data_IF_190615398423
#
_entry.id   IF_190615398423
#
_cell.length_a   1.000
_cell.length_b   1.000
_cell.length_c   1.000
_cell.angle_alpha   90.00
_cell.angle_beta   90.00
_cell.angle_gamma   90.00
#
_symmetry.space_group_name_H-M   'P 1'
#
loop_
_entity.id
_entity.type
_entity.pdbx_description
1 polymer ?
#
# COMPACT_ATOMS: atom_id res chain seq x y z
N UNK A 1 56.26 67.30 2.44
CA UNK A 1 56.64 66.18 3.45
C UNK A 1 55.46 65.15 3.17
N UNK A 2 55.85 64.27 2.48
CA UNK A 2 54.24 63.29 2.35
C UNK A 2 54.76 61.94 2.57
N UNK A 3 54.62 61.31 4.03
CA UNK A 3 54.50 60.34 4.35
C UNK A 3 53.34 59.47 3.60
N UNK A 4 53.45 58.51 2.40
CA UNK A 4 52.94 57.43 2.29
C UNK A 4 52.30 56.29 3.32
N UNK A 5 51.49 56.50 3.62
CA UNK A 5 50.94 55.00 4.46
C UNK A 5 50.61 53.68 3.60
N UNK A 6 51.24 52.73 3.60
CA UNK A 6 50.87 51.87 2.93
C UNK A 6 50.25 50.78 3.56
N UNK A 7 48.79 50.73 3.44
CA UNK A 7 47.69 49.62 4.28
C UNK A 7 47.95 48.33 3.94
N UNK A 8 48.98 47.57 5.06
CA UNK A 8 49.12 46.28 4.93
C UNK A 8 47.57 45.09 5.02
N UNK A 9 46.86 45.12 3.86
CA UNK A 9 45.62 43.80 3.68
C UNK A 9 45.88 43.06 3.07
N UNK A 10 46.32 42.09 3.18
CA UNK A 10 46.82 40.81 2.13
C UNK A 10 46.97 39.68 2.65
N UNK A 11 46.69 39.18 3.75
CA UNK A 11 46.74 37.90 4.51
C UNK A 11 45.51 36.57 4.67
N UNK A 12 44.39 38.06 4.91
CA UNK A 12 42.96 37.24 5.32
C UNK A 12 42.21 36.74 4.00
N UNK A 13 42.53 37.07 2.97
CA UNK A 13 41.49 36.43 1.82
C UNK A 13 41.96 35.06 1.43
N UNK A 14 42.84 34.17 1.82
CA UNK A 14 43.32 32.56 1.52
C UNK A 14 42.31 31.88 2.72
N UNK A 15 42.42 32.59 4.16
CA UNK A 15 41.60 31.72 5.28
C UNK A 15 39.89 31.34 4.70
N UNK A 16 39.56 32.84 4.14
CA UNK A 16 38.14 33.13 4.19
C UNK A 16 37.89 32.25 3.17
N UNK A 17 38.42 31.54 1.63
CA UNK A 17 38.46 31.02 0.69
C UNK A 17 38.18 29.30 1.09
N UNK A 18 39.37 29.29 2.50
CA UNK A 18 39.57 28.01 2.78
C UNK A 18 38.54 27.22 3.82
N UNK A 19 37.90 28.41 4.48
CA UNK A 19 36.93 27.94 5.19
C UNK A 19 35.16 27.70 4.87
N UNK A 20 35.44 28.61 3.37
CA UNK A 20 33.91 28.53 2.04
C UNK A 20 34.30 27.31 1.54
N UNK A 21 35.37 26.53 1.04
CA UNK A 21 35.34 25.53 0.80
C UNK A 21 35.23 24.23 1.78
N UNK A 22 35.48 24.34 2.75
CA UNK A 22 35.57 23.30 3.73
C UNK A 22 34.18 23.36 4.50
N UNK A 23 33.70 24.60 3.93
CA UNK A 23 32.10 24.30 4.47
C UNK A 23 30.89 23.96 3.26
N UNK A 24 31.28 24.20 2.58
CA UNK A 24 30.75 24.00 0.99
C UNK A 24 30.82 22.13 1.11
N UNK A 25 32.03 21.74 1.50
CA UNK A 25 32.35 19.94 1.22
C UNK A 25 31.06 19.22 2.84
N UNK A 26 31.22 19.88 3.74
CA UNK A 26 30.61 19.57 4.76
C UNK A 26 29.40 19.71 4.62
N UNK A 27 28.58 20.73 4.04
CA UNK A 27 27.35 20.97 3.84
C UNK A 27 26.99 19.72 2.44
N UNK A 28 27.98 19.58 0.91
CA UNK A 28 27.47 18.22 0.37
C UNK A 28 27.55 17.43 0.87
N UNK A 29 28.63 16.60 2.10
CA UNK A 29 28.52 15.56 2.59
C UNK A 29 27.05 15.19 3.61
N UNK A 30 26.63 16.53 4.04
CA UNK A 30 25.16 16.26 4.66
C UNK A 30 24.07 16.12 3.44
N UNK A 31 23.84 17.03 2.75
CA UNK A 31 22.86 16.71 1.84
C UNK A 31 22.97 15.24 1.03
N UNK A 32 24.59 15.18 0.55
CA UNK A 32 24.26 13.59 0.01
C UNK A 32 23.77 12.29 1.03
N UNK A 33 24.29 12.34 2.39
CA UNK A 33 23.55 11.63 3.06
C UNK A 33 22.12 11.79 3.56
N UNK A 34 21.47 12.92 3.43
CA UNK A 34 19.90 13.27 3.86
C UNK A 34 19.25 12.68 2.12
N UNK A 35 19.77 13.02 0.85
CA UNK A 35 19.04 12.76 0.08
C UNK A 35 18.64 11.57 -0.53
N UNK A 36 19.77 10.55 -0.22
CA UNK A 36 19.31 9.29 -0.55
C UNK A 36 18.48 8.40 0.22
N UNK A 37 18.23 9.08 1.71
CA UNK A 37 17.56 8.10 2.56
C UNK A 37 16.37 8.70 2.70
N UNK A 38 16.07 10.26 1.84
CA UNK A 38 14.48 10.50 1.45
C UNK A 38 13.90 10.04 0.24
N UNK A 39 14.85 9.72 -0.28
CA UNK A 39 14.00 8.78 -1.98
C UNK A 39 13.68 7.65 -0.95
N UNK A 40 14.93 6.68 -0.75
CA UNK A 40 14.23 5.26 -0.61
C UNK A 40 13.12 5.35 0.36
N UNK A 41 13.35 6.49 1.67
CA UNK A 41 11.88 6.06 2.21
C UNK A 41 10.39 6.65 2.18
N UNK A 42 10.46 7.85 1.01
CA UNK A 42 9.41 8.06 -0.22
C UNK A 42 8.76 7.40 -0.75
N UNK A 43 9.80 6.46 -1.64
CA UNK A 43 9.44 5.30 -2.59
C UNK A 43 8.53 3.98 -1.41
N UNK A 44 9.72 3.62 -0.26
CA UNK A 44 8.96 2.68 0.82
C UNK A 44 7.72 3.21 1.17
N UNK A 45 7.49 4.54 1.51
CA UNK A 45 6.22 4.77 1.87
C UNK A 45 4.52 5.13 0.54
N UNK A 46 5.21 5.19 -0.38
CA UNK A 46 4.39 4.95 -1.73
C UNK A 46 4.31 3.38 -1.67
N UNK A 47 5.04 2.17 -2.03
CA UNK A 47 4.61 1.22 -1.90
C UNK A 47 4.25 0.29 -0.74
N UNK A 48 4.19 1.12 0.78
CA UNK A 48 3.04 0.31 1.60
C UNK A 48 1.82 1.38 1.74
N UNK A 49 1.55 2.61 0.78
CA UNK A 49 0.32 3.02 0.78
C UNK A 49 -0.35 1.90 -0.77
N UNK A 50 0.41 1.83 -1.47
CA UNK A 50 0.09 0.62 -2.47
C UNK A 50 -0.89 -0.66 -2.24
N UNK A 51 0.73 -1.29 -1.10
CA UNK A 51 -0.28 -2.31 -0.13
C UNK A 51 -1.70 -2.58 0.49
N UNK A 52 -1.40 -1.50 1.25
CA UNK A 52 -2.25 -0.91 2.03
C UNK A 52 -3.66 -1.32 1.41
N UNK A 53 -3.67 -0.48 0.31
CA UNK A 53 -4.75 -0.11 -0.56
C UNK A 53 -5.35 -1.61 -1.15
N UNK A 54 -4.28 -2.23 -1.77
CA UNK A 54 -5.04 -3.52 -2.12
C UNK A 54 -5.02 -4.58 -1.21
N UNK A 55 -4.88 -4.54 0.45
CA UNK A 55 -5.17 -5.15 1.67
C UNK A 55 -6.50 -4.71 1.57
N UNK A 56 -7.23 -3.63 1.74
CA UNK A 56 -8.31 -3.08 2.39
C UNK A 56 -9.55 -3.87 1.32
N UNK A 57 -8.98 -3.68 -0.63
CA UNK A 57 -9.50 -3.92 -1.49
C UNK A 57 -9.91 -5.27 -1.27
N UNK A 58 -8.79 -5.97 -1.22
CA UNK A 58 -9.28 -7.55 -1.34
C UNK A 58 -9.95 -8.39 0.13
N UNK A 59 -9.96 -7.72 1.72
CA UNK A 59 -10.37 -7.91 2.09
C UNK A 59 -11.69 -7.11 2.07
N UNK A 60 -12.38 -6.53 1.76
CA UNK A 60 -13.77 -6.24 1.61
C UNK A 60 -14.35 -6.85 0.11
N UNK A 61 -13.89 -7.32 -0.63
CA UNK A 61 -14.52 -8.56 -1.68
C UNK A 61 -14.33 -9.64 -0.80
N UNK A 62 -13.34 -9.98 0.08
CA UNK A 62 -13.50 -11.34 1.20
C UNK A 62 -14.60 -11.44 1.69
N UNK A 63 -15.21 -10.31 1.97
CA UNK A 63 -16.08 -10.13 2.90
C UNK A 63 -17.62 -9.94 2.33
N UNK A 64 -17.76 -9.75 0.79
CA UNK A 64 -18.76 -9.34 0.53
C UNK A 64 -18.87 -11.05 -0.26
N UNK A 65 -18.01 -11.78 -0.83
CA UNK A 65 -17.89 -12.98 -1.11
C UNK A 65 -18.21 -14.07 -0.24
N UNK A 66 -18.05 -13.96 1.19
CA UNK A 66 -18.29 -14.95 2.67
C UNK A 66 -19.96 -14.56 2.68
N UNK A 67 -20.64 -13.31 2.74
CA UNK A 67 -21.72 -12.80 2.66
C UNK A 67 -22.82 -13.49 1.63
N UNK A 68 -22.15 -13.07 0.33
CA UNK A 68 -23.07 -13.80 -0.99
C UNK A 68 -23.12 -15.50 -0.62
N UNK A 69 -21.92 -16.43 -0.09
CA UNK A 69 -21.74 -17.71 0.06
C UNK A 69 -22.65 -17.95 1.03
N UNK A 70 -23.06 -17.07 2.59
CA UNK A 70 -23.48 -17.65 3.64
C UNK A 70 -25.40 -17.17 2.92
N UNK A 71 -26.02 -16.26 1.92
CA UNK A 71 -26.67 -16.20 1.59
C UNK A 71 -26.98 -17.41 0.50
N UNK A 72 -26.07 -18.40 0.12
CA UNK A 72 -26.81 -19.12 -1.00
C UNK A 72 -26.31 -20.60 -0.21
N UNK A 73 -25.40 -20.75 1.00
CA UNK A 73 -25.65 -21.66 1.90
C UNK A 73 -26.75 -22.27 2.95
N UNK A 74 -28.06 -21.16 2.17
CA UNK A 74 -28.96 -21.80 3.31
C UNK A 74 -29.59 -23.12 3.01
N UNK A 75 -29.33 -23.60 4.34
CA UNK A 75 -29.92 -25.58 4.17
C UNK A 75 -31.69 -25.61 3.12
N UNK A 76 -32.83 -24.46 3.56
CA UNK A 76 -33.59 -24.39 2.89
C UNK A 76 -33.68 -24.31 1.24
N UNK A 77 -32.47 -23.03 1.03
CA UNK A 77 -32.54 -23.11 -0.24
C UNK A 77 -31.84 -24.44 -1.32
N UNK A 78 -30.45 -24.82 -0.52
CA UNK A 78 -30.03 -26.31 -0.74
C UNK A 78 -31.01 -27.27 -1.20
N UNK A 79 -31.77 -27.58 -0.08
CA UNK A 79 -32.79 -28.27 -0.21
C UNK A 79 -33.82 -28.16 -1.42
N UNK A 80 -34.19 -27.26 -1.53
CA UNK A 80 -34.93 -26.93 -2.46
C UNK A 80 -34.22 -27.25 -4.22
N UNK A 81 -33.34 -26.85 -4.07
CA UNK A 81 -32.65 -26.96 -5.05
C UNK A 81 -32.59 -28.41 -5.68
N UNK A 82 -32.20 -29.17 -4.63
CA UNK A 82 -32.18 -30.92 -4.38
C UNK A 82 -33.16 -31.38 -4.63
N UNK A 83 -34.23 -31.12 -4.37
CA UNK A 83 -35.75 -31.79 -4.88
C UNK A 83 -36.15 -31.58 -5.97
N UNK A 84 -35.70 -29.96 -6.69
CA UNK A 84 -36.01 -29.58 -7.78
C UNK A 84 -35.42 -30.39 -8.94
N UNK A 85 -33.94 -30.14 -8.49
CA UNK A 85 -33.06 -30.84 -9.72
C UNK A 85 -32.39 -32.45 -9.28
N UNK A 86 -33.16 -32.83 -8.35
CA UNK A 86 -32.10 -34.12 -7.97
C UNK A 86 -33.25 -34.89 -7.75
N UNK A 87 -34.77 -34.52 -7.55
CA UNK A 87 -35.89 -35.31 -7.19
C UNK A 87 -35.66 -35.52 -6.08
N UNK A 88 -34.63 -35.29 -4.85
CA UNK A 88 -34.20 -35.97 -3.85
C UNK A 88 -35.15 -35.65 -2.73
N UNK A 89 -35.79 -36.45 -1.53
CA UNK A 89 -36.86 -36.54 -0.44
C UNK A 89 -36.16 -36.76 0.79
N UNK A 90 -36.41 -36.41 1.83
CA UNK A 90 -36.23 -36.33 3.41
C UNK A 90 -36.00 -38.09 4.02
N UNK A 91 -35.51 -38.86 4.20
CA UNK A 91 -35.79 -39.93 4.74
C UNK A 91 -37.18 -40.18 5.64
N UNK A 92 -37.94 -40.96 5.10
CA UNK A 92 -39.36 -41.09 6.15
C UNK A 92 -40.50 -40.37 4.87
N UNK A 93 -40.37 -39.31 4.00
CA UNK A 93 -40.99 -38.91 3.06
C UNK A 93 -41.70 -39.91 2.02
N UNK A 94 -42.89 -39.85 1.86
CA UNK A 94 -43.20 -40.41 0.33
C UNK A 94 -43.39 -40.11 -0.90
N UNK A 95 -42.94 -39.90 -2.28
CA UNK A 95 -42.77 -39.52 -3.48
C UNK A 95 -44.33 -40.32 -4.04
N UNK A 96 -45.10 -39.61 -4.24
CA UNK A 96 -46.31 -39.93 -4.86
C UNK A 96 -46.62 -39.29 -6.31
N UNK A 97 -46.42 -39.96 -7.57
CA UNK A 97 -46.60 -39.27 -8.56
C UNK A 97 -47.91 -39.87 -9.06
N UNK A 98 -48.66 -38.67 -9.44
CA UNK A 98 -50.27 -38.81 -10.15
C UNK A 98 -49.99 -39.17 -11.77
N UNK A 99 -49.98 -40.39 -11.54
CA UNK A 99 -50.59 -40.79 -13.46
C UNK A 99 -51.93 -40.19 -13.60
N UNK A 100 -52.19 -39.56 -14.90
CA UNK A 100 -53.77 -39.54 -15.56
C UNK A 100 -53.75 -40.49 -15.99
N UNK A 101 -55.24 -41.45 -15.26
CA UNK A 101 -55.28 -42.46 -16.66
C UNK A 101 -56.16 -41.91 -17.66
N UNK A 102 -56.00 -42.55 -18.25
CA UNK A 102 -57.09 -42.75 -19.79
C UNK A 102 -57.76 -42.97 -19.48
#
# INVERSE_FOLDING_TARGET
MTGVQATRKTIRWGRTHMILWISLVMLGLLFSLYTIRFLEIHRLNRDLATLKSGETLASAMQQELRSRLALKDDPATIELSAREQLGLIKPGEEKVIFIKGE
#
